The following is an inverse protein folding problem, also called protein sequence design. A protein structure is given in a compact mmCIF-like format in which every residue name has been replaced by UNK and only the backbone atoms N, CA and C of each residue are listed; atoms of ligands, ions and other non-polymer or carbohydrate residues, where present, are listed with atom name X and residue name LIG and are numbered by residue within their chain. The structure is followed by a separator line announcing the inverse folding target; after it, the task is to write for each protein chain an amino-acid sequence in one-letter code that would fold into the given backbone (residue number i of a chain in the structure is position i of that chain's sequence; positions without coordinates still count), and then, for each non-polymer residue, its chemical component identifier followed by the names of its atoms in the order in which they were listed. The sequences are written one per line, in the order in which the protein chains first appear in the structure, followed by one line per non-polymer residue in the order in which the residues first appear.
data_IF_198676060761
#
_entry.id   IF_198676060761
#
_cell.length_a   1.000
_cell.length_b   1.000
_cell.length_c   1.000
_cell.angle_alpha   90.00
_cell.angle_beta   90.00
_cell.angle_gamma   90.00
#
_symmetry.space_group_name_H-M   'P 1'
#
loop_
_entity.id
_entity.type
_entity.pdbx_description
1 polymer ?
#
# COMPACT_ATOMS: atom_id res chain seq x y z
N UNK A 1 -9.46 -3.26 8.58
CA UNK A 1 -11.06 -3.68 9.19
C UNK A 1 -10.92 -2.77 10.44
N UNK A 2 -9.78 -2.92 11.04
CA UNK A 2 -9.66 -2.26 12.52
C UNK A 2 -10.01 -0.40 12.33
N UNK A 3 -9.34 -0.01 11.47
CA UNK A 3 -9.19 1.46 11.31
C UNK A 3 -11.31 1.76 10.77
N UNK A 4 -11.74 0.64 10.32
CA UNK A 4 -13.15 1.28 9.80
C UNK A 4 -13.98 0.81 10.93
N UNK A 5 -14.07 -0.03 12.02
CA UNK A 5 -14.55 -1.04 12.85
C UNK A 5 -14.26 0.53 14.42
N UNK A 6 -13.10 0.48 14.61
CA UNK A 6 -12.52 1.77 15.67
C UNK A 6 -13.48 3.21 14.75
N UNK A 7 -13.83 3.57 14.00
CA UNK A 7 -14.63 4.37 13.44
C UNK A 7 -16.49 4.46 13.56
N UNK A 8 -16.75 3.71 14.13
CA UNK A 8 -17.70 3.35 14.10
C UNK A 8 -18.58 2.90 12.84
N UNK A 9 -17.69 2.24 12.08
CA UNK A 9 -19.01 2.10 10.74
C UNK A 9 -19.12 0.26 10.95
N UNK A 10 -20.19 -0.59 10.38
CA UNK A 10 -20.54 -1.62 10.31
C UNK A 10 -19.98 -2.11 8.97
N UNK A 11 -18.92 -2.50 8.78
CA UNK A 11 -18.12 -2.91 7.65
C UNK A 11 -18.20 -4.95 7.80
N UNK A 12 -18.88 -4.75 6.37
CA UNK A 12 -19.16 -6.39 6.03
C UNK A 12 -17.85 -6.87 4.97
N UNK A 13 -16.84 -7.63 5.74
CA UNK A 13 -15.88 -7.98 4.98
C UNK A 13 -15.85 -8.33 3.65
N UNK A 14 -16.82 -8.95 3.30
CA UNK A 14 -16.88 -9.54 1.72
C UNK A 14 -17.29 -8.40 0.81
N UNK A 15 -17.67 -8.01 1.79
CA UNK A 15 -18.26 -6.31 0.64
C UNK A 15 -17.17 -5.25 0.48
N UNK A 16 -16.30 -5.41 1.78
CA UNK A 16 -15.12 -4.25 1.64
C UNK A 16 -13.87 -4.61 0.42
N UNK A 17 -13.65 -5.93 1.15
CA UNK A 17 -12.78 -6.64 0.18
C UNK A 17 -13.29 -6.54 -1.34
N UNK A 18 -14.51 -6.81 -1.62
CA UNK A 18 -14.72 -7.06 -2.94
C UNK A 18 -14.93 -5.41 -3.71
N UNK A 19 -14.96 -4.06 -3.12
CA UNK A 19 -15.08 -2.47 -3.04
C UNK A 19 -13.09 -2.18 -3.28
N UNK A 20 -12.29 -2.90 -2.51
CA UNK A 20 -11.18 -2.89 -2.64
C UNK A 20 -10.46 -3.31 -3.92
N UNK A 21 -10.73 -5.07 -4.45
CA UNK A 21 -10.57 -5.45 -5.82
C UNK A 21 -11.06 -4.61 -6.70
N UNK A 22 -12.52 -3.91 -6.82
CA UNK A 22 -12.38 -3.24 -7.70
C UNK A 22 -11.97 -1.92 -8.15
N UNK A 23 -11.24 -1.37 -7.36
CA UNK A 23 -10.54 -0.03 -6.91
C UNK A 23 -9.35 -0.59 -7.64
N UNK A 24 -8.69 -2.19 -7.19
CA UNK A 24 -7.12 -1.98 -7.44
C UNK A 24 -7.19 -2.48 -9.01
N UNK A 25 -7.89 -3.11 -9.38
CA UNK A 25 -8.53 -3.06 -10.88
C UNK A 25 -8.37 -2.13 -12.15
N UNK A 26 -9.03 -1.10 -11.10
CA UNK A 26 -9.52 -0.04 -12.18
C UNK A 26 -8.33 0.73 -12.20
N UNK A 27 -7.82 0.84 -10.72
CA UNK A 27 -6.35 1.96 -11.46
C UNK A 27 -5.33 0.95 -11.25
N UNK A 28 -4.79 -0.33 -11.76
CA UNK A 28 -4.05 -0.73 -12.70
C UNK A 28 -4.54 -1.19 -13.94
N UNK A 29 -5.84 -1.01 -14.64
CA UNK A 29 -5.88 -1.27 -15.78
C UNK A 29 -6.73 0.09 -16.34
N UNK A 30 -6.34 1.71 -15.86
CA UNK A 30 -6.94 2.50 -16.62
C UNK A 30 -5.58 3.16 -17.67
N UNK A 31 -6.01 3.81 -18.31
CA UNK A 31 -5.52 3.59 -19.93
C UNK A 31 -3.96 4.84 -19.72
N UNK A 32 -4.59 5.92 -18.61
CA UNK A 32 -3.69 6.97 -18.37
C UNK A 32 -3.04 7.41 -16.97
N UNK A 33 -2.14 6.46 -16.76
CA UNK A 33 -1.34 6.92 -15.46
C UNK A 33 -1.67 5.02 -14.79
N UNK A 34 -1.68 4.32 -15.08
CA UNK A 34 -1.87 3.17 -14.71
C UNK A 34 -1.06 2.85 -12.81
N UNK A 35 -1.51 2.29 -11.88
CA UNK A 35 -0.82 1.97 -10.80
C UNK A 35 0.24 0.95 -11.21
N UNK A 36 1.50 0.94 -11.42
CA UNK A 36 2.59 -0.06 -11.72
C UNK A 36 3.66 0.55 -11.02
N UNK A 37 4.09 -0.24 -10.33
CA UNK A 37 5.33 -0.19 -9.73
C UNK A 37 6.70 0.91 -10.70
N UNK A 38 7.42 1.82 -10.47
CA UNK A 38 8.03 1.76 -11.25
C UNK A 38 9.67 1.28 -11.22
N UNK A 39 10.22 1.51 -12.13
CA UNK A 39 11.50 0.28 -12.59
C UNK A 39 12.22 0.46 -11.37
N UNK A 40 12.79 1.65 -10.84
CA UNK A 40 13.41 1.44 -9.97
C UNK A 40 13.32 1.79 -8.61
N UNK A 41 11.86 1.45 -8.59
CA UNK A 41 10.67 1.63 -7.06
C UNK A 41 11.26 0.34 -6.15
N UNK A 42 11.18 0.74 -5.03
CA UNK A 42 11.73 -0.20 -3.86
C UNK A 42 10.27 -0.56 -3.55
N UNK A 43 9.71 -2.00 -4.05
CA UNK A 43 8.58 -2.94 -3.56
C UNK A 43 8.81 -3.32 -2.31
N UNK A 44 7.73 -2.72 -1.28
CA UNK A 44 8.06 -2.91 0.27
C UNK A 44 6.78 -3.48 0.21
N UNK A 45 6.41 -4.82 0.36
CA UNK A 45 5.01 -5.39 0.92
C UNK A 45 5.34 -5.71 2.40
N UNK A 46 4.11 -5.06 3.30
CA UNK A 46 3.48 -4.75 4.70
C UNK A 46 3.04 -5.72 5.11
N UNK A 47 2.69 -6.71 4.21
CA UNK A 47 1.49 -7.90 4.58
C UNK A 47 1.96 -8.60 6.02
N UNK A 48 3.13 -8.52 6.22
CA UNK A 48 3.32 -9.13 7.67
C UNK A 48 4.30 -7.89 8.43
N UNK A 49 4.48 -6.94 7.82
CA UNK A 49 4.72 -6.43 8.93
C UNK A 49 4.25 -5.28 9.34
N UNK A 50 4.92 -4.54 10.77
CA UNK A 50 4.38 -4.03 11.65
C UNK A 50 4.28 -2.68 11.32
N UNK A 51 3.67 -1.60 12.03
CA UNK A 51 4.07 0.21 11.46
C UNK A 51 5.63 0.40 11.32
N UNK A 52 6.00 -0.16 12.41
CA UNK A 52 7.56 0.30 13.05
C UNK A 52 8.72 -0.14 11.96
N UNK A 53 8.29 -1.44 11.64
CA UNK A 53 9.24 -2.45 10.70
C UNK A 53 8.86 -1.74 9.47
N UNK A 54 7.58 -1.24 8.92
CA UNK A 54 7.87 -0.75 7.36
C UNK A 54 8.65 0.68 7.24
N UNK A 55 8.25 1.74 8.71
CA UNK A 55 9.02 2.71 8.96
C UNK A 55 10.09 2.82 8.74
N UNK A 56 11.18 1.98 9.30
CA UNK A 56 12.38 1.83 9.66
C UNK A 56 13.00 1.32 8.30
N UNK A 57 12.51 0.38 7.42
CA UNK A 57 12.92 0.10 6.17
C UNK A 57 12.65 0.82 5.23
N UNK A 58 11.66 1.58 5.07
CA UNK A 58 11.75 3.05 4.15
C UNK A 58 12.81 3.65 4.34
N UNK A 59 12.50 4.37 5.65
CA UNK A 59 13.71 5.22 6.00
C UNK A 59 14.91 5.05 5.94
N UNK A 60 15.68 3.36 5.54
CA UNK A 60 17.08 2.95 5.60
C UNK A 60 17.19 2.76 4.20
N UNK A 61 16.12 2.64 3.49
CA UNK A 61 16.21 2.22 1.86
C UNK A 61 16.22 4.10 1.15
N UNK A 62 15.90 5.03 1.97
CA UNK A 62 16.03 6.34 1.70
C UNK A 62 17.49 6.76 2.14
N UNK A 63 17.91 6.97 3.05
CA UNK A 63 19.28 7.30 3.46
C UNK A 63 20.07 6.36 3.12
N UNK A 64 20.44 5.48 2.03
CA UNK A 64 21.12 4.48 1.75
C UNK A 64 21.32 5.28 0.11
N UNK A 65 20.14 5.63 -0.48
CA UNK A 65 20.00 6.20 -1.94
C UNK A 65 20.32 7.74 -2.05
N UNK A 66 19.69 8.43 -0.83
CA UNK A 66 20.49 10.04 -1.03
C UNK A 66 21.76 10.22 -0.24
N UNK A 67 22.31 9.26 0.00
CA UNK A 67 24.00 9.53 0.94
C UNK A 67 25.37 8.97 -0.06
N UNK A 68 24.28 7.86 -1.25
CA UNK A 68 25.01 7.43 -2.32
C UNK A 68 24.99 8.49 -3.77
N UNK A 69 24.42 9.86 -3.30
CA UNK A 69 24.32 10.94 -4.47
C UNK A 69 24.89 12.08 -3.50
#
# INVERSE_FOLDING_TARGET
MLQLQENGFSVNFERLLAEIKERDDRDRNRAVAPLVPAADALVLDSTRLSIEQVIEKALQYARQKLALA
#
